data_IF_007228491920
#
_entry.id   IF_007228491920
#
_cell.length_a   1.000
_cell.length_b   1.000
_cell.length_c   1.000
_cell.angle_alpha   90.00
_cell.angle_beta   90.00
_cell.angle_gamma   90.00
#
_symmetry.space_group_name_H-M   'P 1'
#
loop_
_entity.id
_entity.type
_entity.pdbx_description
1 polymer ?
#
# COMPACT_ATOMS: atom_id res chain seq x y z
N UNK A 1 -7.87 -13.87 -12.20
CA UNK A 1 -6.32 -13.93 -11.43
C UNK A 1 -7.44 -13.94 -9.73
N UNK A 2 -6.60 -14.11 -8.82
CA UNK A 2 -7.20 -14.20 -7.88
C UNK A 2 -7.50 -12.92 -7.37
N UNK A 3 -8.22 -12.69 -6.41
CA UNK A 3 -8.64 -11.36 -5.90
C UNK A 3 -8.20 -11.05 -4.43
N UNK A 4 -7.00 -9.76 -4.67
CA UNK A 4 -6.30 -9.64 -3.16
C UNK A 4 -6.74 -8.55 -2.72
N UNK A 5 -7.42 -8.35 -1.73
CA UNK A 5 -7.60 -7.50 -0.54
C UNK A 5 -5.97 -6.85 0.01
N UNK A 6 -5.98 -5.77 0.02
CA UNK A 6 -4.45 -5.32 0.34
C UNK A 6 -5.18 -4.00 0.95
N UNK A 7 -4.28 -3.97 2.58
CA UNK A 7 -4.47 -2.93 3.40
C UNK A 7 -3.23 -2.67 4.28
N UNK A 8 -2.37 -1.48 4.12
CA UNK A 8 -1.37 -0.32 4.50
C UNK A 8 -1.84 -0.19 6.08
N UNK A 9 -1.27 -0.91 6.52
CA UNK A 9 -1.16 -1.04 8.31
C UNK A 9 -0.25 0.30 8.68
N UNK A 10 0.74 0.68 8.01
CA UNK A 10 2.04 1.44 8.53
C UNK A 10 2.27 2.57 7.82
N UNK A 11 2.78 3.84 8.26
CA UNK A 11 3.24 4.75 7.58
C UNK A 11 4.67 4.65 6.69
N UNK A 12 5.05 5.96 6.04
CA UNK A 12 6.26 5.22 5.07
C UNK A 12 7.37 6.14 5.69
N UNK A 13 7.33 6.66 6.99
CA UNK A 13 8.81 6.89 7.68
C UNK A 13 9.23 5.87 7.94
N UNK A 14 11.03 6.68 7.07
CA UNK A 14 11.73 4.83 7.05
C UNK A 14 11.72 4.12 6.10
N UNK A 15 10.61 3.83 5.29
CA UNK A 15 10.73 3.21 3.91
C UNK A 15 11.48 3.32 3.11
N UNK A 16 11.72 2.45 2.67
CA UNK A 16 13.22 2.58 1.31
C UNK A 16 12.01 3.20 0.38
N UNK A 17 12.84 3.56 -0.97
CA UNK A 17 12.35 4.45 -1.84
C UNK A 17 11.36 3.33 -2.61
N UNK A 18 11.67 1.86 -2.87
CA UNK A 18 10.86 0.97 -3.66
C UNK A 18 9.82 0.81 -3.20
N UNK A 19 9.67 0.91 -1.68
CA UNK A 19 8.38 0.53 -1.35
C UNK A 19 7.47 1.72 -0.99
N UNK A 20 7.94 2.76 -1.41
CA UNK A 20 7.17 4.41 -1.51
C UNK A 20 6.04 4.10 -2.79
N UNK A 21 6.93 3.85 -3.76
CA UNK A 21 6.83 3.46 -4.98
C UNK A 21 5.73 2.51 -5.12
N UNK A 22 6.09 1.21 -4.63
CA UNK A 22 5.17 -0.18 -4.91
C UNK A 22 3.32 0.63 -4.07
N UNK A 23 3.95 1.46 -2.77
CA UNK A 23 2.33 1.97 -2.32
C UNK A 23 2.17 2.57 -3.15
N UNK A 24 2.41 3.61 -3.70
CA UNK A 24 1.78 4.32 -5.15
C UNK A 24 1.51 3.80 -6.11
N UNK A 25 2.01 2.79 -6.66
CA UNK A 25 1.50 1.71 -7.39
C UNK A 25 0.20 1.18 -7.20
N UNK A 26 0.54 0.48 -6.02
CA UNK A 26 -0.88 0.05 -5.44
C UNK A 26 -2.28 0.74 -5.32
N UNK A 27 -2.35 2.26 -5.16
CA UNK A 27 -3.08 3.43 -4.88
C UNK A 27 -3.06 3.61 -3.58
N UNK A 28 -2.48 3.02 -2.34
CA UNK A 28 -2.10 3.09 -1.00
C UNK A 28 -1.62 4.42 -0.63
N UNK A 29 -2.42 5.42 0.21
CA UNK A 29 -1.89 6.53 0.24
C UNK A 29 -1.89 7.15 1.54
N UNK A 30 -2.80 6.11 2.66
CA UNK A 30 -3.16 6.30 3.92
C UNK A 30 -3.49 5.23 4.96
N UNK A 31 -2.90 5.37 6.09
CA UNK A 31 -2.65 3.49 7.02
C UNK A 31 -3.92 4.01 7.33
N UNK A 32 -4.43 2.66 7.02
CA UNK A 32 -5.74 1.58 7.32
C UNK A 32 -6.34 1.51 5.54
N UNK A 33 -5.49 2.55 4.89
CA UNK A 33 -6.04 2.45 3.63
C UNK A 33 -6.43 1.00 2.84
N UNK A 34 -7.23 0.40 1.99
CA UNK A 34 -7.64 -0.86 1.93
C UNK A 34 -7.86 -0.81 0.17
N UNK A 35 -6.71 -1.84 -0.58
CA UNK A 35 -7.78 -1.49 -2.11
C UNK A 35 -7.85 -3.58 -2.34
N UNK A 36 -8.44 -3.40 -3.68
CA UNK A 36 -9.59 -4.29 -3.62
C UNK A 36 -10.43 -4.81 -3.31
N UNK A 37 -11.57 -5.58 -3.85
CA UNK A 37 -12.94 -5.69 -3.76
C UNK A 37 -13.09 -7.37 -3.10
#
# INVERSE_FOLDING_TARGET
>A
MAELKITQVRGTIGARWKQRESLRTLGLKKIRQSVGS
#
